data_IF_434631368803
#
_entry.id   IF_434631368803
#
_cell.length_a   1.000
_cell.length_b   1.000
_cell.length_c   1.000
_cell.angle_alpha   90.00
_cell.angle_beta   90.00
_cell.angle_gamma   90.00
#
_symmetry.space_group_name_H-M   'P 1'
#
loop_
_entity.id
_entity.type
_entity.pdbx_description
1 polymer ?
#
# COMPACT_ATOMS: atom_id res chain seq x y z
N UNK A 1 0.64 15.68 -58.77
CA UNK A 1 1.44 16.09 -58.47
C UNK A 1 2.22 16.47 -57.03
N UNK A 2 3.28 15.46 -56.81
CA UNK A 2 3.71 15.65 -55.34
C UNK A 2 5.29 14.98 -55.84
N UNK A 3 6.16 16.35 -56.13
CA UNK A 3 7.77 15.94 -55.91
C UNK A 3 8.00 17.48 -55.72
N UNK A 4 8.63 17.63 -54.49
CA UNK A 4 9.49 18.98 -54.14
C UNK A 4 9.94 18.54 -52.95
N UNK A 5 8.95 17.94 -51.73
CA UNK A 5 9.06 18.58 -50.28
C UNK A 5 9.84 17.60 -49.17
N UNK A 6 10.02 16.62 -50.25
CA UNK A 6 10.88 15.36 -49.14
C UNK A 6 12.28 15.98 -49.44
N UNK A 7 12.99 16.68 -50.11
CA UNK A 7 14.79 16.64 -50.29
C UNK A 7 15.16 17.40 -49.44
N UNK A 8 14.52 18.20 -48.73
CA UNK A 8 14.95 19.38 -48.04
C UNK A 8 15.45 18.80 -46.29
N UNK A 9 14.50 18.19 -46.49
CA UNK A 9 14.84 17.43 -45.01
C UNK A 9 16.55 17.22 -44.33
N UNK A 10 16.83 16.40 -44.93
CA UNK A 10 18.11 15.68 -45.43
C UNK A 10 19.22 16.98 -44.89
N UNK A 11 18.86 18.01 -45.65
CA UNK A 11 19.86 19.08 -45.56
C UNK A 11 19.60 20.08 -44.52
N UNK A 12 18.44 20.08 -44.19
CA UNK A 12 17.74 21.15 -42.37
C UNK A 12 18.98 20.12 -41.48
N UNK A 13 18.15 18.65 -41.48
CA UNK A 13 19.28 18.29 -40.54
C UNK A 13 20.34 18.31 -40.58
N UNK A 14 21.33 18.14 -41.74
CA UNK A 14 23.13 18.22 -41.42
C UNK A 14 22.94 19.76 -41.31
N UNK A 15 22.68 20.99 -41.80
CA UNK A 15 22.90 22.08 -41.25
C UNK A 15 22.38 22.46 -40.08
N UNK A 16 20.99 21.96 -38.92
CA UNK A 16 21.40 21.80 -37.65
C UNK A 16 22.33 21.48 -36.71
N UNK A 17 22.77 19.87 -37.44
CA UNK A 17 23.81 19.31 -36.77
C UNK A 17 25.05 19.91 -36.87
N UNK A 18 25.55 20.96 -37.96
CA UNK A 18 26.83 21.89 -37.96
C UNK A 18 26.44 23.32 -37.02
N UNK A 19 25.08 23.48 -37.08
CA UNK A 19 24.88 24.98 -35.85
C UNK A 19 24.67 24.44 -34.57
N UNK A 20 24.67 23.32 -34.02
CA UNK A 20 24.66 22.89 -32.76
C UNK A 20 25.91 22.84 -31.63
N UNK A 21 25.48 23.59 -30.54
CA UNK A 21 26.60 23.61 -29.56
C UNK A 21 27.26 22.51 -29.45
N UNK A 22 28.83 22.69 -28.79
CA UNK A 22 29.57 21.20 -28.92
C UNK A 22 29.29 20.43 -27.52
N UNK A 23 28.38 20.87 -26.69
CA UNK A 23 28.16 19.97 -25.70
C UNK A 23 26.54 19.32 -25.70
N UNK A 24 25.79 19.94 -26.69
CA UNK A 24 24.61 18.62 -27.72
C UNK A 24 24.99 17.53 -28.18
N UNK A 25 26.15 18.01 -29.23
CA UNK A 25 26.88 16.81 -30.16
C UNK A 25 27.52 15.91 -28.93
N UNK A 26 28.03 16.24 -28.41
CA UNK A 26 28.50 15.04 -26.97
C UNK A 26 27.35 14.91 -26.14
N UNK A 27 26.44 15.14 -25.77
CA UNK A 27 25.29 14.42 -25.16
C UNK A 27 24.34 13.20 -25.53
N UNK A 28 24.34 13.99 -27.12
CA UNK A 28 23.95 12.91 -28.18
C UNK A 28 24.87 11.63 -28.63
N UNK A 29 25.87 11.91 -28.51
CA UNK A 29 26.99 10.77 -28.94
C UNK A 29 26.67 10.13 -27.18
N UNK A 30 27.29 10.52 -26.59
CA UNK A 30 26.46 9.52 -25.24
C UNK A 30 25.29 9.14 -25.07
N UNK A 31 24.28 9.45 -25.75
CA UNK A 31 22.97 8.78 -25.42
C UNK A 31 22.87 7.73 -26.37
N UNK A 32 23.59 7.77 -27.91
CA UNK A 32 23.83 6.89 -29.03
C UNK A 32 24.64 5.37 -28.24
N UNK A 33 25.56 5.83 -27.71
CA UNK A 33 26.57 4.69 -27.45
C UNK A 33 25.98 4.11 -25.80
N UNK A 34 24.63 5.28 -25.25
CA UNK A 34 23.92 4.28 -23.87
C UNK A 34 23.09 3.61 -24.86
N UNK A 35 22.57 4.14 -25.64
CA UNK A 35 21.73 3.09 -26.89
C UNK A 35 21.89 1.70 -27.33
N UNK A 36 23.49 1.93 -27.69
CA UNK A 36 24.32 1.03 -28.80
C UNK A 36 24.73 -0.39 -27.13
N UNK A 37 24.76 0.93 -25.91
CA UNK A 37 25.39 -0.37 -25.22
C UNK A 37 23.79 -0.67 -24.96
N UNK A 38 22.99 -0.43 -24.59
CA UNK A 38 21.80 -1.34 -24.15
C UNK A 38 20.93 -1.70 -24.92
N UNK A 39 21.15 -2.09 -26.57
CA UNK A 39 21.25 -2.38 -27.88
C UNK A 39 21.84 -4.20 -27.39
N UNK A 40 23.24 -3.67 -27.07
CA UNK A 40 24.03 -4.84 -27.46
C UNK A 40 24.53 -5.64 -25.80
N UNK A 41 24.02 -4.86 -24.51
CA UNK A 41 23.48 -5.38 -23.50
C UNK A 41 23.05 -6.96 -23.17
N UNK A 42 23.94 -7.42 -22.73
CA UNK A 42 22.85 -9.27 -23.27
C UNK A 42 21.68 -8.66 -21.81
N UNK A 43 20.66 -8.61 -22.37
CA UNK A 43 19.48 -8.99 -21.65
C UNK A 43 19.41 -10.38 -20.52
N UNK A 44 19.48 -10.18 -19.02
CA UNK A 44 19.83 -11.08 -18.53
C UNK A 44 19.07 -12.12 -18.95
N UNK A 45 20.59 -13.27 -19.38
CA UNK A 45 19.83 -14.57 -19.61
C UNK A 45 19.31 -15.38 -18.97
N UNK A 46 18.05 -15.43 -19.19
CA UNK A 46 17.04 -16.23 -18.38
C UNK A 46 17.91 -17.91 -18.76
N UNK A 47 18.24 -18.23 -17.91
CA UNK A 47 19.03 -19.94 -18.00
C UNK A 47 18.19 -20.16 -19.36
N UNK A 48 19.06 -20.68 -20.56
CA UNK A 48 18.90 -21.12 -21.58
C UNK A 48 18.71 -22.47 -21.06
N UNK A 49 17.25 -22.83 -21.25
CA UNK A 49 16.47 -24.03 -21.37
C UNK A 49 16.69 -24.69 -22.63
N UNK A 50 17.97 -25.69 -22.56
CA UNK A 50 17.77 -26.59 -24.32
C UNK A 50 16.89 -26.75 -24.78
N UNK A 51 16.72 -26.11 -26.27
CA UNK A 51 15.99 -26.66 -26.82
C UNK A 51 15.44 -28.11 -26.97
N UNK A 52 14.34 -28.33 -26.06
CA UNK A 52 14.31 -29.96 -25.98
C UNK A 52 13.71 -30.47 -27.38
N UNK A 53 14.47 -31.48 -27.71
CA UNK A 53 13.94 -31.87 -29.23
C UNK A 53 12.39 -32.40 -29.03
N UNK A 54 12.25 -32.72 -30.37
CA UNK A 54 10.58 -33.49 -30.76
C UNK A 54 10.59 -34.41 -29.53
N UNK A 55 11.16 -35.09 -29.63
CA UNK A 55 11.31 -36.36 -28.95
C UNK A 55 11.10 -36.86 -27.45
N UNK A 56 12.17 -35.55 -27.00
CA UNK A 56 12.27 -35.08 -25.29
C UNK A 56 10.40 -34.43 -24.72
N UNK A 57 9.85 -33.76 -25.85
CA UNK A 57 9.20 -33.09 -25.30
C UNK A 57 7.70 -34.30 -25.67
N UNK A 58 7.80 -34.64 -26.44
CA UNK A 58 6.76 -36.25 -26.44
C UNK A 58 6.85 -37.17 -25.22
N UNK A 59 8.51 -37.20 -24.87
CA UNK A 59 8.43 -38.15 -23.11
C UNK A 59 7.62 -37.50 -22.03
N UNK A 60 7.97 -36.05 -22.42
CA UNK A 60 8.24 -35.12 -21.36
C UNK A 60 6.21 -35.33 -21.13
N UNK A 61 5.37 -34.70 -22.23
CA UNK A 61 4.08 -34.87 -22.30
C UNK A 61 3.41 -36.11 -21.81
N UNK A 62 3.84 -37.50 -22.40
CA UNK A 62 3.60 -38.87 -21.87
C UNK A 62 4.11 -38.93 -20.28
N UNK A 63 5.01 -38.61 -19.49
CA UNK A 63 5.53 -38.91 -18.40
C UNK A 63 4.93 -37.84 -17.78
N UNK A 64 4.17 -36.39 -18.00
CA UNK A 64 3.32 -35.63 -17.28
C UNK A 64 2.36 -36.28 -16.79
N UNK A 65 1.75 -36.31 -15.53
CA UNK A 65 0.34 -36.51 -14.81
C UNK A 65 0.77 -35.48 -14.22
N UNK A 66 -0.53 -34.87 -14.34
CA UNK A 66 -0.63 -33.38 -13.61
C UNK A 66 -1.41 -33.75 -12.26
N UNK A 67 -0.83 -33.10 -11.96
CA UNK A 67 -1.63 -33.56 -9.99
C UNK A 67 -3.12 -32.32 -10.01
N UNK A 68 -3.90 -33.28 -8.84
CA UNK A 68 -5.18 -33.05 -9.08
C UNK A 68 -5.09 -31.12 -8.89
N UNK A 69 -5.93 -30.20 -9.11
CA UNK A 69 -5.81 -29.01 -9.19
C UNK A 69 -6.92 -28.81 -7.67
N UNK A 70 -7.00 -29.81 -7.11
CA UNK A 70 -7.95 -29.98 -5.60
C UNK A 70 -6.90 -31.29 -5.26
N UNK A 71 -6.65 -31.71 -4.40
CA UNK A 71 -6.16 -33.04 -3.90
C UNK A 71 -7.45 -33.61 -3.44
N UNK A 72 -7.45 -34.61 -3.23
CA UNK A 72 -8.71 -35.60 -2.64
C UNK A 72 -9.07 -35.12 -1.61
N UNK A 73 -9.50 -34.54 -0.87
CA UNK A 73 -10.06 -34.18 0.24
C UNK A 73 -11.25 -35.32 1.06
N UNK A 74 -10.86 -35.71 2.08
CA UNK A 74 -11.96 -36.76 2.78
C UNK A 74 -13.71 -36.26 2.89
N UNK A 75 -14.16 -36.79 2.91
CA UNK A 75 -15.84 -36.50 3.01
C UNK A 75 -16.12 -36.04 4.36
N UNK A 76 -14.95 -36.31 5.28
CA UNK A 76 -15.52 -35.92 6.98
C UNK A 76 -14.20 -34.84 6.94
N UNK A 77 -13.56 -34.27 5.81
CA UNK A 77 -12.89 -33.32 6.21
C UNK A 77 -13.33 -31.96 7.21
N UNK A 78 -13.17 -31.59 8.29
CA UNK A 78 -13.65 -30.69 9.10
C UNK A 78 -14.14 -29.12 7.94
N UNK A 79 -13.36 -28.47 7.04
CA UNK A 79 -14.11 -27.60 6.10
C UNK A 79 -15.27 -27.89 5.30
N UNK A 80 -15.44 -29.01 5.30
CA UNK A 80 -16.73 -29.65 4.21
C UNK A 80 -17.82 -29.55 5.75
N UNK A 81 -17.67 -29.70 6.77
CA UNK A 81 -18.73 -29.37 8.01
C UNK A 81 -18.88 -28.23 8.59
N UNK A 82 -19.36 -27.19 7.90
CA UNK A 82 -19.88 -25.92 8.42
C UNK A 82 -20.90 -26.00 9.28
N UNK A 83 -21.02 -24.84 10.22
CA UNK A 83 -22.08 -24.28 10.76
C UNK A 83 -23.00 -23.46 10.10
N UNK A 84 -24.11 -24.17 10.02
CA UNK A 84 -25.61 -22.98 9.15
C UNK A 84 -26.02 -21.87 10.50
N UNK A 85 -25.66 -20.42 9.93
CA UNK A 85 -26.59 -19.55 11.04
C UNK A 85 -27.87 -19.42 9.91
N UNK A 86 -28.59 -19.33 11.48
CA UNK A 86 -30.14 -18.98 10.85
C UNK A 86 -30.65 -17.39 11.73
N UNK A 87 -31.19 -16.24 11.06
CA UNK A 87 -31.72 -15.11 11.50
C UNK A 87 -30.29 -14.11 11.50
N UNK A 88 -31.04 -12.89 11.95
CA UNK A 88 -29.91 -11.79 12.05
C UNK A 88 -28.54 -11.92 12.79
N UNK A 89 -27.53 -11.41 12.20
CA UNK A 89 -25.86 -11.53 13.29
C UNK A 89 -26.34 -11.17 14.60
N UNK A 90 -27.26 -11.09 15.86
CA UNK A 90 -27.51 -10.70 16.85
C UNK A 90 -26.27 -11.10 18.03
N UNK A 91 -26.98 -10.91 19.44
CA UNK A 91 -26.57 -11.55 20.72
C UNK A 91 -27.03 -12.76 20.97
N UNK A 92 -28.41 -13.11 20.53
CA UNK A 92 -28.48 -14.67 20.37
C UNK A 92 -28.87 -14.98 18.95
N UNK A 93 -28.29 -16.29 18.52
CA UNK A 93 -28.04 -16.66 17.15
C UNK A 93 -28.85 -18.16 17.10
N UNK A 94 -29.28 -18.74 15.78
CA UNK A 94 -29.52 -20.08 15.79
C UNK A 94 -28.60 -20.63 14.73
N UNK A 95 -27.78 -21.66 15.40
CA UNK A 95 -27.15 -22.29 15.16
C UNK A 95 -27.23 -24.02 14.68
N UNK A 96 -27.52 -24.10 13.18
CA UNK A 96 -27.83 -25.69 13.00
C UNK A 96 -29.08 -25.98 13.67
N UNK A 97 -30.62 -25.26 13.93
CA UNK A 97 -31.23 -25.27 14.17
C UNK A 97 -30.89 -24.89 16.08
N UNK A 98 -30.29 -24.58 16.97
CA UNK A 98 -29.87 -24.59 18.03
C UNK A 98 -29.71 -23.29 18.52
N UNK A 99 -30.04 -23.11 19.64
CA UNK A 99 -30.34 -21.37 20.20
C UNK A 99 -28.97 -21.25 20.95
N UNK A 100 -28.26 -20.09 19.96
CA UNK A 100 -26.68 -19.82 21.15
C UNK A 100 -26.53 -18.70 21.16
N UNK A 101 -26.19 -18.29 22.32
CA UNK A 101 -25.63 -17.03 22.56
C UNK A 101 -24.06 -16.94 21.64
N UNK A 102 -24.10 -15.75 20.92
CA UNK A 102 -23.43 -15.37 20.24
C UNK A 102 -21.76 -14.39 21.02
N UNK A 103 -20.82 -15.29 20.98
CA UNK A 103 -19.76 -14.74 21.71
C UNK A 103 -18.64 -14.86 20.24
N UNK A 104 -18.77 -15.19 19.38
CA UNK A 104 -17.64 -15.57 17.91
C UNK A 104 -17.96 -14.24 16.99
N UNK A 105 -18.55 -13.48 17.15
CA UNK A 105 -18.92 -11.98 16.01
C UNK A 105 -18.11 -10.99 16.63
N UNK A 106 -17.15 -10.12 15.63
CA UNK A 106 -16.92 -8.89 15.84
C UNK A 106 -17.80 -7.79 16.12
N UNK A 107 -18.90 -7.96 16.54
CA UNK A 107 -20.34 -6.91 16.86
C UNK A 107 -20.01 -6.22 18.12
N UNK A 108 -18.62 -5.79 18.09
CA UNK A 108 -18.52 -5.11 19.86
C UNK A 108 -19.71 -3.78 19.88
N UNK A 109 -20.39 -3.16 19.06
CA UNK A 109 -21.12 -2.23 18.93
C UNK A 109 -22.59 -2.47 18.62
N UNK A 110 -22.36 -3.64 18.42
CA UNK A 110 -24.26 -3.85 18.39
C UNK A 110 -24.65 -3.43 16.93
N UNK A 111 -24.10 -3.19 15.74
CA UNK A 111 -24.54 -2.28 14.89
C UNK A 111 -25.31 -3.00 14.23
N UNK A 112 -24.88 -4.24 13.75
CA UNK A 112 -25.41 -5.51 12.66
C UNK A 112 -27.08 -5.81 12.78
N UNK A 113 -27.70 -5.48 13.85
CA UNK A 113 -28.98 -5.61 14.08
C UNK A 113 -29.49 -3.87 14.27
N UNK A 114 -29.16 -3.03 14.41
CA UNK A 114 -29.47 -1.52 14.38
C UNK A 114 -30.60 -1.24 13.25
N UNK A 115 -31.71 -0.71 13.77
CA UNK A 115 -33.20 -0.36 12.71
C UNK A 115 -32.70 1.08 12.13
N UNK A 116 -31.65 1.70 12.86
CA UNK A 116 -31.51 3.12 11.79
C UNK A 116 -30.45 2.40 10.57
N UNK A 117 -29.23 1.79 10.80
CA UNK A 117 -28.62 0.98 10.01
C UNK A 117 -29.35 0.57 9.04
N UNK A 118 -30.35 -0.57 9.27
CA UNK A 118 -31.61 -1.00 8.18
C UNK A 118 -31.89 -0.05 7.27
N UNK A 119 -32.23 0.51 8.42
CA UNK A 119 -33.35 2.04 7.17
C UNK A 119 -32.60 2.94 6.03
N UNK A 120 -30.98 3.03 6.95
CA UNK A 120 -30.51 3.87 5.42
C UNK A 120 -30.00 2.77 4.89
N UNK A 121 -29.23 1.33 4.94
CA UNK A 121 -28.99 0.20 3.83
C UNK A 121 -30.61 0.07 2.97
N UNK A 122 -31.44 0.36 3.34
CA UNK A 122 -33.11 0.45 2.29
C UNK A 122 -33.28 1.49 1.43
N UNK A 123 -32.89 2.72 1.96
CA UNK A 123 -32.71 3.81 1.56
C UNK A 123 -31.54 3.86 0.22
N UNK A 124 -30.25 3.39 0.66
CA UNK A 124 -29.41 3.40 -0.48
C UNK A 124 -29.49 2.43 -1.76
N UNK A 125 -30.12 1.17 -1.53
CA UNK A 125 -30.32 -0.12 -2.16
C UNK A 125 -31.46 0.85 -3.32
N UNK A 126 -32.65 1.76 -2.56
CA UNK A 126 -33.68 2.63 -3.77
C UNK A 126 -32.87 3.24 -4.40
N UNK A 127 -31.70 4.37 -3.99
CA UNK A 127 -31.03 5.37 -4.58
C UNK A 127 -30.50 4.93 -5.61
N UNK A 128 -29.30 4.11 -5.63
CA UNK A 128 -28.16 3.65 -6.12
C UNK A 128 -28.46 2.07 -6.97
N UNK A 129 -29.18 1.44 -6.46
CA UNK A 129 -29.37 0.32 -6.62
C UNK A 129 -28.24 -0.93 -5.98
N UNK A 130 -27.97 -2.38 -7.07
CA UNK A 130 -27.50 -3.31 -6.06
C UNK A 130 -26.47 -3.20 -5.63
N UNK A 131 -25.28 -2.17 -6.72
CA UNK A 131 -23.93 -1.83 -6.51
C UNK A 131 -23.84 -1.37 -7.99
N UNK A 132 -22.22 -1.01 -7.99
CA UNK A 132 -21.63 -0.20 -8.95
C UNK A 132 -21.33 -0.83 -10.31
N UNK A 133 -21.40 -1.93 -10.18
CA UNK A 133 -20.35 -3.05 -11.57
C UNK A 133 -19.25 -2.57 -11.60
N UNK A 134 -18.28 -1.82 -11.27
CA UNK A 134 -17.13 -1.29 -11.84
C UNK A 134 -15.95 -0.74 -10.39
N UNK A 135 -14.67 -0.69 -11.43
CA UNK A 135 -13.87 -0.39 -9.98
C UNK A 135 -13.74 0.89 -10.00
N UNK A 136 -13.08 1.67 -8.76
CA UNK A 136 -12.90 3.07 -8.03
C UNK A 136 -12.87 3.71 -9.04
N UNK A 137 -11.88 3.02 -9.90
CA UNK A 137 -10.65 3.98 -10.85
C UNK A 137 -11.25 3.97 -12.60
N UNK A 138 -12.47 3.73 -12.25
CA UNK A 138 -13.18 4.22 -13.39
C UNK A 138 -14.53 4.39 -13.53
N UNK A 139 -15.83 4.45 -13.26
CA UNK A 139 -17.41 4.63 -13.54
C UNK A 139 -17.87 3.80 -12.52
N UNK A 140 -16.83 3.35 -11.27
CA UNK A 140 -17.78 2.77 -10.21
C UNK A 140 -17.70 3.45 -8.98
N UNK A 141 -17.12 4.94 -8.80
CA UNK A 141 -17.23 5.78 -7.93
C UNK A 141 -18.52 6.88 -8.05
N UNK A 142 -19.63 6.20 -6.92
CA UNK A 142 -20.88 7.24 -6.41
C UNK A 142 -20.41 8.40 -5.26
N UNK A 143 -21.10 9.29 -5.62
CA UNK A 143 -21.38 10.33 -4.92
C UNK A 143 -21.15 9.80 -3.13
N UNK A 144 -21.86 8.55 -2.69
CA UNK A 144 -21.56 8.48 -1.29
C UNK A 144 -20.52 7.66 -1.02
N UNK A 145 -19.70 7.00 -2.05
CA UNK A 145 -18.36 6.85 -1.35
C UNK A 145 -17.68 7.94 -1.48
N UNK A 146 -17.22 8.95 -1.92
CA UNK A 146 -16.61 10.28 -1.52
C UNK A 146 -17.26 10.59 -0.38
N UNK A 147 -18.55 10.80 0.20
CA UNK A 147 -18.91 10.86 1.31
C UNK A 147 -18.46 10.41 2.58
N UNK A 148 -18.41 9.01 2.31
CA UNK A 148 -17.89 7.88 3.17
C UNK A 148 -16.38 8.38 3.48
N UNK A 149 -15.52 8.44 2.33
CA UNK A 149 -14.56 9.19 2.66
C UNK A 149 -13.95 9.92 3.46
N UNK A 150 -14.90 11.38 2.82
CA UNK A 150 -14.44 12.16 3.93
C UNK A 150 -14.78 12.16 5.29
N UNK A 151 -15.85 11.46 5.57
CA UNK A 151 -16.75 11.38 6.71
C UNK A 151 -15.59 10.40 7.78
N UNK A 152 -14.58 9.58 7.22
CA UNK A 152 -14.43 8.76 7.48
C UNK A 152 -12.54 9.31 8.16
N UNK A 153 -12.43 10.14 7.27
CA UNK A 153 -10.95 11.21 7.23
C UNK A 153 -11.24 11.99 8.24
N UNK A 154 -12.43 12.63 8.53
CA UNK A 154 -12.95 13.73 9.48
C UNK A 154 -13.04 12.56 11.13
N UNK A 155 -13.49 11.61 11.00
CA UNK A 155 -13.69 10.75 12.31
C UNK A 155 -12.06 10.04 12.70
N UNK A 156 -11.50 10.25 11.56
CA UNK A 156 -9.59 9.67 12.06
C UNK A 156 -9.12 10.92 12.21
N UNK A 157 -9.72 12.04 12.14
CA UNK A 157 -8.65 12.96 12.08
C UNK A 157 -7.17 12.79 10.86
N UNK A 158 -7.66 12.75 9.80
CA UNK A 158 -6.29 12.41 9.04
C UNK A 158 -6.94 13.57 7.75
N UNK A 159 -5.92 13.63 6.83
CA UNK A 159 -6.35 14.59 5.54
C UNK A 159 -7.15 14.10 5.03
N UNK A 160 -7.03 12.70 4.18
CA UNK A 160 -8.39 11.96 3.27
C UNK A 160 -8.30 10.47 4.09
N UNK A 161 -8.94 9.78 3.57
CA UNK A 161 -9.24 8.33 3.47
C UNK A 161 -9.50 7.86 2.28
N UNK A 162 -9.46 6.25 2.50
CA UNK A 162 -9.55 5.76 0.86
C UNK A 162 -10.40 4.35 1.75
N UNK A 163 -11.51 3.56 0.65
CA UNK A 163 -12.23 3.13 1.24
C UNK A 163 -12.01 1.40 0.41
N UNK A 164 -11.83 0.55 0.99
CA UNK A 164 -11.34 -0.75 0.24
C UNK A 164 -13.00 -1.98 0.86
N UNK A 165 -13.13 -2.57 -0.04
CA UNK A 165 -14.65 -3.76 -0.10
C UNK A 165 -14.23 -4.59 0.83
N UNK A 166 -12.77 -4.98 1.38
CA UNK A 166 -12.55 -6.01 2.10
C UNK A 166 -11.57 -5.71 3.06
N UNK A 167 -11.90 -5.51 4.26
CA UNK A 167 -10.27 -5.50 5.44
C UNK A 167 -9.27 -6.51 5.09
N UNK A 168 -8.91 -7.57 4.88
CA UNK A 168 -7.83 -8.31 4.33
C UNK A 168 -7.27 -7.85 3.39
N UNK A 169 -8.08 -7.46 2.43
CA UNK A 169 -7.82 -6.77 0.66
C UNK A 169 -7.00 -5.21 1.34
N UNK A 170 -7.85 -4.44 1.83
CA UNK A 170 -7.10 -3.12 2.70
C UNK A 170 -5.54 -3.37 3.29
N UNK A 171 -5.77 -4.40 4.07
CA UNK A 171 -4.19 -4.33 4.53
C UNK A 171 -3.46 -4.90 3.39
N UNK A 172 -3.54 -5.85 2.98
CA UNK A 172 -2.86 -6.96 2.07
C UNK A 172 -2.42 -5.67 0.92
N UNK A 173 -3.35 -4.47 0.54
CA UNK A 173 -2.46 -4.09 -0.61
C UNK A 173 -1.87 -2.58 -0.03
N UNK A 174 -2.40 -1.96 0.99
CA UNK A 174 -1.39 -0.99 1.49
C UNK A 174 -0.20 -0.51 2.03
N UNK A 175 0.58 -2.33 2.62
CA UNK A 175 1.71 -2.31 2.80
C UNK A 175 2.53 -2.25 1.46
N UNK A 176 1.97 -3.43 0.29
CA UNK A 176 2.92 -3.29 -1.09
C UNK A 176 2.98 -2.28 -1.74
N UNK A 177 1.60 -0.82 -1.41
CA UNK A 177 1.49 0.31 -1.93
C UNK A 177 2.90 1.34 -1.73
N UNK A 178 3.24 1.07 -0.09
CA UNK A 178 4.79 2.33 0.03
C UNK A 178 5.90 1.36 0.20
N UNK A 179 5.53 -0.04 0.76
CA UNK A 179 6.85 -0.30 0.91
C UNK A 179 6.87 -1.44 -0.05
N UNK A 180 7.90 -1.50 -0.86
CA UNK A 180 9.01 -2.12 -1.72
C UNK A 180 10.39 -2.63 -2.20
N UNK A 181 10.77 -3.24 -2.64
CA UNK A 181 11.90 -4.60 -2.69
C UNK A 181 13.29 -3.52 -2.49
N UNK A 182 13.95 -3.58 -1.57
CA UNK A 182 15.09 -3.13 -0.94
C UNK A 182 14.40 -1.65 0.35
N UNK A 183 13.42 -1.78 0.37
CA UNK A 183 12.85 -0.85 1.49
C UNK A 183 12.93 -2.45 2.81
N UNK A 184 12.66 -1.38 4.45
CA UNK A 184 13.35 -2.38 5.73
C UNK A 184 11.62 -2.43 6.25
N UNK A 185 11.06 -3.36 6.93
CA UNK A 185 9.84 -3.33 7.36
C UNK A 185 10.15 -4.40 8.81
N UNK A 186 9.90 -3.26 9.71
CA UNK A 186 10.10 -4.06 11.36
C UNK A 186 8.25 -4.79 11.72
N UNK A 187 8.71 -5.79 12.29
CA UNK A 187 6.74 -6.35 12.13
C UNK A 187 6.50 -7.25 13.72
N UNK A 188 5.65 -7.12 14.44
CA UNK A 188 5.29 -7.77 15.69
C UNK A 188 5.06 -9.11 14.83
N UNK A 189 5.81 -10.34 15.85
CA UNK A 189 5.69 -11.55 15.52
C UNK A 189 4.21 -12.07 15.59
N UNK A 190 3.46 -11.54 16.50
CA UNK A 190 1.88 -11.98 16.06
C UNK A 190 0.83 -10.96 15.27
N UNK A 191 1.61 -10.70 14.10
CA UNK A 191 0.49 -9.61 13.27
C UNK A 191 -0.18 -11.09 12.49
N UNK A 192 -1.22 -9.90 12.40
CA UNK A 192 -2.77 -10.76 11.51
C UNK A 192 -2.40 -11.22 10.06
N UNK A 193 -2.84 -11.93 9.85
CA UNK A 193 -2.66 -12.89 8.40
C UNK A 193 -2.51 -11.99 7.56
N UNK A 194 -3.11 -11.12 6.97
CA UNK A 194 -3.76 -10.02 6.31
C UNK A 194 -2.52 -9.41 6.12
N UNK A 195 -1.93 -8.69 7.36
CA UNK A 195 -0.25 -8.08 7.37
C UNK A 195 0.61 -9.28 6.90
N UNK A 196 0.64 -10.41 6.66
CA UNK A 196 1.44 -11.48 7.04
C UNK A 196 1.46 -11.41 5.29
N UNK A 197 0.27 -11.32 4.64
CA UNK A 197 -0.06 -11.47 3.15
C UNK A 197 0.61 -9.97 2.36
N UNK A 198 0.60 -8.94 3.02
CA UNK A 198 0.96 -7.39 2.19
C UNK A 198 2.50 -7.32 2.57
N UNK A 199 2.99 -8.35 3.52
CA UNK A 199 4.54 -8.33 3.57
C UNK A 199 5.40 -9.07 2.47
N UNK A 200 4.52 -10.40 2.10
CA UNK A 200 4.73 -11.00 1.06
C UNK A 200 4.81 -10.61 -0.21
N UNK A 201 3.34 -9.84 -0.31
CA UNK A 201 3.67 -8.61 -1.59
C UNK A 201 4.48 -7.61 -1.48
N UNK A 202 4.86 -7.30 -0.63
CA UNK A 202 5.77 -6.27 -0.85
C UNK A 202 7.59 -6.08 -0.88
N UNK A 203 7.92 -7.44 -0.92
CA UNK A 203 8.90 -8.32 -1.24
C UNK A 203 9.80 -7.38 -0.69
N UNK A 204 9.39 -6.32 0.34
CA UNK A 204 10.94 -5.86 1.41
C UNK A 204 11.59 -6.86 2.24
N UNK A 205 13.08 -6.01 3.02
CA UNK A 205 13.06 -6.73 3.25
C UNK A 205 12.80 -6.56 5.22
N UNK A 206 11.69 -8.30 5.81
CA UNK A 206 11.25 -8.28 6.85
C UNK A 206 12.27 -8.44 8.25
N UNK A 207 12.12 -7.99 9.24
CA UNK A 207 12.95 -8.11 10.40
C UNK A 207 11.59 -8.08 11.17
N UNK A 208 11.38 -9.50 12.34
CA UNK A 208 10.41 -9.29 12.76
C UNK A 208 10.85 -9.07 14.55
N UNK A 209 10.01 -8.82 15.39
CA UNK A 209 10.62 -8.59 17.03
C UNK A 209 9.27 -8.90 17.74
N UNK A 210 10.16 -9.61 18.78
CA UNK A 210 9.33 -10.15 19.41
C UNK A 210 7.79 -9.75 20.12
N UNK A 211 6.76 -10.26 20.25
CA UNK A 211 5.27 -9.74 20.47
C UNK A 211 5.03 -8.82 21.61
N UNK A 212 4.85 -7.58 21.29
CA UNK A 212 4.89 -6.46 22.18
C UNK A 212 6.53 -5.67 23.17
N UNK A 213 7.21 -6.28 22.25
CA UNK A 213 8.90 -6.38 23.32
C UNK A 213 9.39 -4.72 22.29
N UNK A 214 9.08 -3.78 23.49
CA UNK A 214 9.78 -2.42 22.43
C UNK A 214 11.88 -2.41 22.55
N UNK A 215 12.24 -3.52 23.52
CA UNK A 215 13.45 -3.41 23.78
C UNK A 215 14.01 -4.07 22.73
N UNK A 216 13.31 -5.49 22.21
CA UNK A 216 13.87 -6.30 20.89
C UNK A 216 13.79 -5.15 19.54
N UNK A 217 12.53 -4.62 19.65
CA UNK A 217 12.08 -3.50 18.59
C UNK A 217 13.66 -2.72 18.12
N UNK A 218 13.50 -1.94 19.60
CA UNK A 218 15.13 -1.39 19.67
C UNK A 218 16.37 -1.37 19.20
N UNK A 219 16.47 -2.92 19.54
CA UNK A 219 17.82 -4.01 18.96
C UNK A 219 17.40 -3.72 17.74
N UNK A 220 16.74 -4.41 17.04
CA UNK A 220 17.00 -4.27 15.51
C UNK A 220 16.98 -2.89 14.66
N UNK A 221 16.28 -1.64 15.75
CA UNK A 221 16.91 -0.16 14.85
C UNK A 221 17.99 -0.21 14.80
N UNK A 222 18.69 -0.29 15.96
CA UNK A 222 20.36 -0.18 16.37
C UNK A 222 20.84 -0.77 15.67
N UNK A 223 20.56 -1.92 15.13
CA UNK A 223 21.27 -2.94 13.92
C UNK A 223 20.94 -2.69 12.68
N UNK A 224 20.16 -2.15 12.24
CA UNK A 224 19.64 -1.27 10.69
C UNK A 224 20.71 -0.40 10.64
N UNK A 225 20.50 0.90 12.34
CA UNK A 225 21.50 1.95 12.18
C UNK A 225 23.07 1.79 11.90
N UNK A 226 23.37 0.41 12.44
CA UNK A 226 24.75 0.30 12.25
C UNK A 226 25.31 -0.39 10.48
N UNK A 227 23.88 -1.32 9.85
CA UNK A 227 23.95 -1.35 8.55
C UNK A 227 24.14 -0.66 7.84
N UNK A 228 23.46 0.68 8.18
CA UNK A 228 22.61 2.07 7.24
C UNK A 228 24.27 2.85 7.38
N UNK A 229 25.05 2.76 8.27
CA UNK A 229 26.53 3.54 8.43
C UNK A 229 27.63 2.26 7.16
N UNK A 230 27.49 1.31 7.08
CA UNK A 230 28.26 0.93 6.04
C UNK A 230 27.67 1.21 4.55
N UNK A 231 26.84 1.04 4.59
CA UNK A 231 26.43 1.62 3.03
C UNK A 231 25.34 2.94 3.03
N UNK A 232 25.61 4.14 3.47
CA UNK A 232 25.31 5.74 3.66
C UNK A 232 24.50 5.83 2.01
N UNK A 233 25.09 5.33 1.26
CA UNK A 233 24.69 6.07 -0.29
C UNK A 233 22.84 5.14 -0.23
N UNK A 234 22.77 4.11 -0.02
CA UNK A 234 21.94 3.10 -0.27
C UNK A 234 20.96 3.03 1.05
N UNK A 235 21.42 3.30 2.76
CA UNK A 235 20.61 3.89 3.45
C UNK A 235 19.51 5.35 3.08
N UNK A 236 20.14 6.28 2.60
CA UNK A 236 19.63 7.23 2.28
C UNK A 236 18.20 7.20 1.38
N UNK A 237 18.35 6.20 0.32
CA UNK A 237 16.74 5.85 -0.38
C UNK A 237 16.26 4.70 0.45
N UNK A 238 17.16 4.01 1.24
CA UNK A 238 15.82 3.25 2.45
C UNK A 238 14.65 3.58 3.02
N UNK A 239 13.54 3.33 2.77
CA UNK A 239 12.30 3.55 3.75
C UNK A 239 12.24 2.46 4.67
N UNK A 240 11.96 3.10 6.18
CA UNK A 240 11.83 1.93 7.29
C UNK A 240 10.70 2.02 7.83
N UNK A 241 9.58 1.11 7.74
CA UNK A 241 8.23 0.80 8.68
C UNK A 241 8.58 -0.22 9.51
N UNK A 242 7.51 0.30 10.31
CA UNK A 242 6.87 -0.66 11.86
C UNK A 242 5.78 -1.29 11.05
N UNK A 243 5.13 -2.56 11.78
CA UNK A 243 4.33 -2.57 11.45
C UNK A 243 3.57 -3.44 12.88
N UNK A 244 2.55 -3.25 13.05
CA UNK A 244 1.52 -3.70 14.17
C UNK A 244 0.35 -3.30 14.29
N UNK A 245 -0.75 -4.21 15.07
CA UNK A 245 -2.10 -3.85 14.98
C UNK A 245 -1.99 -3.10 16.86
N UNK A 246 -3.24 -2.60 16.82
CA UNK A 246 -3.49 -1.14 17.89
C UNK A 246 -4.28 -2.64 18.78
N UNK A 247 -4.62 -3.46 18.68
CA UNK A 247 -5.57 -4.40 19.19
C UNK A 247 -5.23 -5.45 18.60
N UNK A 248 -4.56 -6.89 18.88
CA UNK A 248 -4.33 -7.87 18.49
C UNK A 248 -5.05 -9.06 18.20
N UNK A 249 -5.35 -9.12 16.82
CA UNK A 249 -6.37 -9.87 16.69
C UNK A 249 -6.17 -12.08 17.46
N UNK A 250 -5.11 -11.45 17.49
CA UNK A 250 -4.21 -13.60 17.85
C UNK A 250 -4.83 -13.74 19.38
N UNK A 251 -4.40 -12.45 19.73
CA UNK A 251 -3.95 -12.47 21.37
C UNK A 251 -4.29 -11.73 22.31
N UNK A 252 -5.24 -10.71 21.57
CA UNK A 252 -6.36 -9.59 22.64
C UNK A 252 -5.25 -8.55 23.45
N UNK A 253 -4.22 -8.62 23.18
CA UNK A 253 -3.12 -7.74 23.83
C UNK A 253 -2.91 -6.04 22.73
N UNK A 254 -2.94 -5.14 23.95
CA UNK A 254 -2.84 -3.74 23.34
C UNK A 254 -1.30 -3.72 22.99
N UNK A 255 -0.80 -2.57 21.93
CA UNK A 255 0.16 -2.46 21.00
C UNK A 255 0.66 -1.19 22.33
N UNK A 256 2.19 -1.35 22.98
CA UNK A 256 2.33 0.09 23.66
C UNK A 256 3.06 0.65 22.45
N UNK A 257 1.84 1.52 22.08
CA UNK A 257 1.89 2.71 21.04
C UNK A 257 2.33 3.94 21.57
N UNK A 258 2.52 4.50 22.81
CA UNK A 258 3.58 5.44 23.42
C UNK A 258 4.86 5.15 23.09
N UNK A 259 5.70 4.20 23.58
CA UNK A 259 7.13 3.82 23.02
C UNK A 259 7.22 3.46 22.10
N UNK A 260 6.28 2.95 20.89
CA UNK A 260 6.56 2.67 19.97
C UNK A 260 6.50 4.04 19.24
N UNK A 261 5.76 5.34 19.10
CA UNK A 261 6.00 6.81 18.84
C UNK A 261 7.37 7.11 19.11
N UNK A 262 7.67 6.82 19.91
CA UNK A 262 9.61 7.34 20.64
C UNK A 262 10.35 6.99 19.64
N UNK A 263 10.47 5.40 19.47
CA UNK A 263 10.81 5.29 18.88
C UNK A 263 10.85 5.57 17.40
N UNK A 264 9.56 5.40 16.60
CA UNK A 264 9.72 5.56 15.66
C UNK A 264 10.08 7.31 15.24
N UNK A 265 9.97 8.05 16.21
CA UNK A 265 10.59 9.49 16.03
C UNK A 265 12.33 9.77 15.88
N UNK A 266 12.38 8.56 16.74
CA UNK A 266 14.25 8.47 17.64
C UNK A 266 15.07 7.85 16.44
N UNK A 267 14.25 7.05 15.60
CA UNK A 267 14.54 6.10 14.23
C UNK A 267 14.27 6.17 12.75
N UNK A 268 13.36 7.56 13.05
CA UNK A 268 12.84 8.41 11.69
C UNK A 268 12.26 6.87 11.00
N UNK A 269 11.71 6.30 11.29
CA UNK A 269 11.00 5.41 10.68
C UNK A 269 9.06 5.90 10.44
N UNK A 270 8.63 4.81 9.55
CA UNK A 270 6.98 5.40 9.38
C UNK A 270 6.23 3.86 10.33
N UNK A 271 4.98 4.20 10.52
CA UNK A 271 4.16 3.37 10.98
C UNK A 271 2.70 2.92 10.32
N UNK A 272 2.41 1.57 10.33
CA UNK A 272 1.16 0.62 9.36
C UNK A 272 0.66 0.57 10.65
N UNK A 273 -0.36 0.76 11.38
CA UNK A 273 -1.01 0.94 12.69
C UNK A 273 -2.33 0.27 11.99
N UNK A 274 -2.92 -1.25 12.31
CA UNK A 274 -3.54 -1.97 11.58
C UNK A 274 -4.94 -1.69 13.22
N UNK A 275 -6.21 -1.36 13.21
CA UNK A 275 -7.04 -0.60 14.15
C UNK A 275 -8.85 -1.39 13.63
N UNK A 276 -8.43 -2.67 13.07
CA UNK A 276 -9.84 -2.98 12.78
C UNK A 276 -10.47 -3.23 14.33
N UNK A 277 -10.05 -3.46 15.45
CA UNK A 277 -10.43 -4.43 16.39
C UNK A 277 -10.56 -3.19 17.42
N UNK A 278 -9.63 -1.80 17.31
CA UNK A 278 -10.32 -1.08 18.44
C UNK A 278 -10.49 0.31 17.47
N UNK A 279 -10.73 0.39 16.77
CA UNK A 279 -11.41 1.86 15.91
C UNK A 279 -12.22 2.00 16.38
N UNK A 280 -13.65 1.61 16.75
CA UNK A 280 -15.12 1.49 17.15
C UNK A 280 -15.13 1.35 18.66
N UNK A 281 -13.84 0.75 19.39
CA UNK A 281 -13.91 0.67 20.84
C UNK A 281 -13.33 2.16 21.67
N UNK A 282 -12.30 2.89 21.02
CA UNK A 282 -11.66 3.79 21.86
C UNK A 282 -11.83 4.86 22.02
N UNK A 283 -13.17 5.21 21.60
CA UNK A 283 -13.91 6.76 21.48
C UNK A 283 -15.13 6.67 21.90
N UNK A 284 -15.62 5.56 22.73
CA UNK A 284 -16.69 5.90 23.57
C UNK A 284 -16.07 6.18 24.99
N UNK A 285 -14.84 5.93 25.14
CA UNK A 285 -14.01 6.77 26.00
C UNK A 285 -14.12 8.28 25.90
N UNK A 286 -13.78 8.71 24.81
CA UNK A 286 -13.57 9.94 24.45
C UNK A 286 -14.87 11.46 24.77
N UNK A 287 -15.21 11.45 25.62
CA UNK A 287 -15.87 12.06 25.24
C UNK A 287 -15.47 14.00 26.14
N UNK A 288 -15.60 14.79 25.15
CA UNK A 288 -14.59 15.86 24.92
C UNK A 288 -14.77 16.53 26.80
N UNK A 289 -14.01 16.09 27.22
CA UNK A 289 -13.86 17.47 28.75
C UNK A 289 -13.57 18.69 28.53
N UNK A 290 -14.28 19.14 29.07
CA UNK A 290 -14.59 20.59 28.65
C UNK A 290 -13.06 21.42 28.77
N UNK A 291 -11.78 20.59 29.36
CA UNK A 291 -10.94 21.50 29.30
C UNK A 291 -9.61 21.15 28.67
N UNK A 292 -9.37 21.10 27.63
CA UNK A 292 -8.03 21.19 27.10
C UNK A 292 -7.86 22.26 25.76
N UNK A 293 -8.38 23.34 25.99
CA UNK A 293 -7.84 24.81 24.75
C UNK A 293 -6.28 24.91 25.38
N UNK A 294 -5.79 24.15 24.72
CA UNK A 294 -4.28 25.04 24.56
C UNK A 294 -3.12 23.96 23.51
N UNK A 295 -3.73 23.51 23.04
CA UNK A 295 -3.17 23.19 21.36
C UNK A 295 -2.81 23.58 20.08
N UNK A 296 -4.05 24.98 20.12
CA UNK A 296 -3.82 25.66 19.11
C UNK A 296 -2.20 26.51 19.03
N UNK A 297 -1.94 26.81 20.02
CA UNK A 297 -0.70 27.37 19.82
C UNK A 297 0.62 27.12 19.47
N UNK A 298 0.71 25.37 18.80
CA UNK A 298 1.48 24.76 18.60
C UNK A 298 1.51 25.45 17.22
N UNK A 299 0.90 25.04 16.51
CA UNK A 299 0.36 25.24 15.16
C UNK A 299 0.94 26.28 15.11
N UNK A 300 1.35 27.23 15.24
CA UNK A 300 1.89 28.71 14.45
C UNK A 300 3.69 28.15 14.13
N UNK A 301 4.24 27.74 14.62
CA UNK A 301 5.78 27.38 14.57
C UNK A 301 6.32 26.60 13.18
N UNK A 302 5.36 25.42 13.24
CA UNK A 302 5.30 24.51 12.14
C UNK A 302 4.51 24.94 10.83
N UNK A 303 3.83 25.99 10.53
CA UNK A 303 3.64 26.40 9.36
C UNK A 303 4.63 27.41 8.63
N UNK A 304 5.60 28.38 9.66
CA UNK A 304 6.38 29.01 9.06
C UNK A 304 7.51 27.99 8.28
N UNK A 305 7.79 27.07 8.76
CA UNK A 305 8.56 26.20 8.64
C UNK A 305 8.04 25.79 6.99
N UNK A 306 6.83 25.32 6.62
CA UNK A 306 6.13 24.72 5.59
C UNK A 306 6.29 26.29 4.42
N UNK A 307 6.11 26.87 4.71
CA UNK A 307 5.97 27.99 3.92
C UNK A 307 7.34 28.41 3.32
N UNK A 308 8.41 28.50 4.45
CA UNK A 308 9.85 29.41 3.99
C UNK A 308 10.33 28.12 2.38
N UNK A 309 9.45 26.42 3.10
CA UNK A 309 10.19 25.66 2.32
C UNK A 309 9.25 25.80 0.16
N UNK A 310 8.45 26.19 0.52
CA UNK A 310 7.49 26.47 -0.50
C UNK A 310 7.61 27.55 -1.18
N UNK A 311 8.12 28.77 -0.42
CA UNK A 311 8.82 29.88 -1.15
C UNK A 311 10.07 29.77 -1.67
N UNK A 312 10.96 28.70 -1.03
CA UNK A 312 12.56 28.14 -1.94
C UNK A 312 12.07 27.35 -2.83
N UNK A 313 10.95 26.88 -2.79
CA UNK A 313 10.91 25.85 -4.72
C UNK A 313 10.13 26.65 -5.60
N UNK A 314 9.31 27.54 -5.30
CA UNK A 314 9.06 28.70 -5.95
C UNK A 314 10.00 29.25 -7.05
N UNK A 315 11.03 29.90 -6.17
CA UNK A 315 11.94 30.48 -6.48
C UNK A 315 12.78 30.21 -7.53
N UNK A 316 13.29 28.66 -7.10
CA UNK A 316 13.57 27.82 -7.99
C UNK A 316 13.35 27.37 -9.17
N UNK A 317 12.16 27.11 -9.39
CA UNK A 317 11.15 26.95 -10.35
C UNK A 317 10.82 28.32 -11.25
N UNK A 318 10.87 29.30 -10.64
CA UNK A 318 11.10 30.85 -12.30
C UNK A 318 12.56 30.53 -12.50
N UNK A 319 13.57 30.73 -11.49
CA UNK A 319 14.66 30.46 -12.16
C UNK A 319 15.17 29.61 -13.06
N UNK A 320 14.15 28.49 -13.29
CA UNK A 320 14.24 27.21 -14.31
C UNK A 320 13.11 27.72 -15.37
N UNK A 321 12.20 28.62 -14.86
CA UNK A 321 11.68 29.13 -16.35
C UNK A 321 12.44 30.08 -16.92
N UNK A 322 12.85 30.82 -16.39
CA UNK A 322 13.93 31.84 -17.19
C UNK A 322 15.14 32.00 -17.66
N UNK A 323 15.54 30.84 -17.37
CA UNK A 323 17.13 30.65 -18.29
C UNK A 323 16.70 29.13 -19.45
N UNK A 324 15.34 28.67 -19.38
CA UNK A 324 14.81 27.83 -20.79
C UNK A 324 13.48 28.46 -21.13
N UNK A 325 13.34 29.58 -21.88
CA UNK A 325 11.94 30.05 -22.88
C UNK A 325 11.99 28.75 -23.93
N UNK A 326 10.73 28.18 -23.51
CA UNK A 326 10.11 27.39 -24.57
C UNK A 326 9.63 27.83 -25.98
N UNK A 327 10.77 27.73 -26.67
CA UNK A 327 10.02 28.11 -28.32
C UNK A 327 8.49 27.82 -28.46
N UNK A 328 7.65 28.32 -28.95
CA UNK A 328 6.26 28.14 -29.04
C UNK A 328 6.58 27.41 -30.93
N UNK A 329 6.31 26.35 -30.66
CA UNK A 329 5.65 25.91 -32.48
C UNK A 329 4.62 24.79 -31.98
#
# INVERSE_FOLDING_TARGET
MATAAEQWVLVEMVQALYEAPAYHLILEGILILWIIRLLFSKTYKLQERSDLTVKEKEELIEEWQPEPLVPPISKDHPALNYNIVSGPPSHSIVVNGKECINFASFNFLGLLDNPRVKAAALASLKKYGVGTCGPRGFYGTFDVHLDLEDRLAKFMKTEEAIIYSYGFATIASAIPAYSKRGDIVFVDRAACFAIQKGLQASRSNIKLFEHNDMADLERLLKEQEIEDQKNPRKARVTRRFIVVEGLYMNTGTICPLPELVQLKYKYKARIFLEESLSSCSAWTGASPSPRRATWREKRSASRLQALGWWSQWSRRKRSWRKLHPRSRR
#
